data_IF_099491284680
#
_entry.id   IF_099491284680
#
_cell.length_a   1.000
_cell.length_b   1.000
_cell.length_c   1.000
_cell.angle_alpha   90.00
_cell.angle_beta   90.00
_cell.angle_gamma   90.00
#
_symmetry.space_group_name_H-M   'P 1'
#
loop_
_entity.id
_entity.type
_entity.pdbx_description
1 polymer ?
#
# COMPACT_ATOMS: atom_id res chain seq x y z
N UNK A 1 18.20 -10.92 31.23
CA UNK A 1 18.42 -10.62 30.00
C UNK A 1 17.13 -9.18 29.32
N UNK A 2 17.89 -8.19 28.88
CA UNK A 2 17.11 -6.92 28.52
C UNK A 2 16.73 -7.59 27.17
N UNK A 3 15.93 -7.54 26.80
CA UNK A 3 14.71 -7.07 25.66
C UNK A 3 14.67 -5.41 25.35
N UNK A 4 15.60 -5.39 24.03
CA UNK A 4 15.27 -4.28 23.35
C UNK A 4 14.55 -3.63 22.12
N UNK A 5 13.73 -4.64 22.31
CA UNK A 5 12.42 -3.99 21.61
C UNK A 5 11.98 -2.56 21.69
N UNK A 6 12.78 -1.57 21.25
CA UNK A 6 11.92 -0.56 21.02
C UNK A 6 11.04 -0.12 20.25
N UNK A 7 9.89 0.66 20.49
CA UNK A 7 8.51 0.90 19.94
C UNK A 7 9.31 1.83 18.67
N UNK A 8 8.72 1.94 17.31
CA UNK A 8 8.87 3.23 16.27
C UNK A 8 8.52 4.09 16.91
N UNK A 9 9.10 5.87 16.01
CA UNK A 9 8.67 6.75 16.46
C UNK A 9 6.81 7.11 16.83
N UNK A 10 6.54 7.72 17.44
CA UNK A 10 5.10 7.85 17.66
C UNK A 10 4.51 9.42 17.16
N UNK A 11 3.29 9.43 16.63
CA UNK A 11 3.21 10.76 15.98
C UNK A 11 2.14 11.21 16.81
N UNK A 12 2.61 10.82 17.85
CA UNK A 12 1.72 12.26 18.90
C UNK A 12 2.36 12.24 20.53
N UNK A 13 3.12 13.72 20.67
CA UNK A 13 3.48 13.86 22.10
C UNK A 13 3.05 12.79 23.33
N UNK A 14 4.07 12.85 23.60
CA UNK A 14 3.58 12.03 25.01
C UNK A 14 3.06 12.84 26.29
N UNK A 15 3.44 14.12 25.96
CA UNK A 15 2.83 15.32 27.25
C UNK A 15 2.01 15.70 27.29
N UNK A 16 1.42 16.01 25.98
CA UNK A 16 -0.06 16.68 25.73
C UNK A 16 -0.97 15.72 24.53
N UNK A 17 -0.39 14.31 24.24
CA UNK A 17 -1.33 13.84 22.77
C UNK A 17 -1.60 14.53 21.81
N UNK A 18 -1.08 15.57 21.36
CA UNK A 18 -1.17 16.55 19.96
C UNK A 18 -0.76 15.41 19.24
N UNK A 19 -0.69 15.97 17.78
CA UNK A 19 -0.30 15.05 17.05
C UNK A 19 1.30 16.22 16.57
N UNK A 20 2.48 15.38 15.98
CA UNK A 20 3.95 16.25 15.69
C UNK A 20 3.25 16.79 14.18
N UNK A 21 3.73 18.11 13.91
CA UNK A 21 3.76 18.89 12.28
C UNK A 21 4.81 18.64 11.69
N UNK A 22 4.89 18.93 10.64
CA UNK A 22 5.96 18.39 9.80
C UNK A 22 7.05 18.91 9.84
N UNK A 23 8.54 18.83 10.46
CA UNK A 23 9.17 19.64 10.72
C UNK A 23 9.27 20.08 12.01
N UNK A 24 8.72 19.67 12.86
CA UNK A 24 8.29 19.81 14.50
C UNK A 24 9.69 19.31 15.00
N UNK A 25 10.24 20.12 15.85
CA UNK A 25 11.39 19.90 16.36
C UNK A 25 10.21 18.30 18.19
N UNK A 26 10.92 17.14 17.71
CA UNK A 26 10.45 16.29 18.93
C UNK A 26 12.32 15.67 19.50
N UNK A 27 11.79 15.82 21.28
CA UNK A 27 13.24 15.22 22.19
C UNK A 27 12.11 13.58 22.13
N UNK A 28 12.61 12.76 22.32
CA UNK A 28 13.39 11.58 22.24
C UNK A 28 13.72 11.10 23.30
N UNK A 29 12.96 10.11 24.42
CA UNK A 29 13.61 9.66 25.74
C UNK A 29 13.79 7.79 25.87
N UNK A 30 14.19 7.36 26.18
CA UNK A 30 14.35 5.85 26.18
C UNK A 30 14.05 5.80 27.83
N UNK A 31 13.39 5.61 28.40
CA UNK A 31 13.01 5.14 29.52
C UNK A 31 13.37 3.44 30.30
N UNK A 32 14.03 3.19 31.00
CA UNK A 32 13.98 1.87 31.55
C UNK A 32 12.98 1.34 32.57
N UNK A 33 11.99 0.26 32.06
CA UNK A 33 10.82 0.07 33.20
C UNK A 33 11.59 -1.28 32.91
N UNK A 34 10.57 -2.05 34.23
CA UNK A 34 10.76 -3.90 34.16
C UNK A 34 10.50 -4.72 33.13
N UNK A 35 11.29 -5.11 32.72
CA UNK A 35 12.05 -6.18 31.54
C UNK A 35 12.30 -5.46 29.94
N UNK A 36 12.72 -4.06 30.15
CA UNK A 36 12.51 -3.68 28.89
C UNK A 36 12.62 -1.77 28.93
N UNK A 37 12.63 -1.26 27.55
CA UNK A 37 13.10 0.19 27.25
C UNK A 37 11.65 0.46 26.93
N UNK A 38 11.04 1.83 27.04
CA UNK A 38 10.20 2.54 26.56
C UNK A 38 10.71 3.94 25.86
N UNK A 39 9.79 3.94 25.10
CA UNK A 39 10.49 4.81 23.93
C UNK A 39 9.11 6.04 24.51
N UNK A 40 9.47 7.20 24.64
CA UNK A 40 8.60 8.46 24.98
C UNK A 40 9.02 9.73 23.98
N UNK A 41 8.20 10.13 23.00
CA UNK A 41 8.46 11.53 22.64
C UNK A 41 7.49 12.36 22.51
N UNK A 42 7.89 14.12 22.70
CA UNK A 42 7.91 14.99 23.51
C UNK A 42 8.18 16.02 22.34
N UNK A 43 7.00 17.16 21.94
CA UNK A 43 7.20 18.75 21.70
C UNK A 43 7.60 18.96 22.59
N UNK A 44 9.05 20.51 22.10
CA UNK A 44 10.08 21.24 22.77
C UNK A 44 8.84 21.83 23.67
N UNK A 45 7.87 22.24 23.43
CA UNK A 45 7.46 22.72 24.63
C UNK A 45 6.95 22.11 25.94
N UNK A 46 6.65 20.84 25.77
CA UNK A 46 6.60 19.95 26.90
C UNK A 46 7.94 19.61 27.67
N UNK A 47 8.75 19.43 26.76
CA UNK A 47 10.51 18.66 27.07
C UNK A 47 11.04 19.65 27.85
N UNK A 48 10.70 21.12 27.70
CA UNK A 48 11.36 22.36 28.46
C UNK A 48 10.66 22.49 29.78
N UNK A 49 9.27 22.05 30.16
CA UNK A 49 8.39 22.15 31.51
C UNK A 49 8.61 20.75 32.58
N UNK A 50 9.33 19.67 31.80
CA UNK A 50 9.25 18.14 32.75
C UNK A 50 10.76 18.44 33.56
N UNK A 51 10.26 19.02 34.92
CA UNK A 51 10.90 19.20 35.97
C UNK A 51 11.42 18.31 36.43
N UNK A 52 10.58 16.99 36.90
CA UNK A 52 10.38 14.79 37.28
C UNK A 52 11.00 15.03 35.99
N UNK A 53 12.59 14.64 35.90
CA UNK A 53 13.22 13.34 35.17
C UNK A 53 13.64 11.85 36.00
N UNK A 54 12.54 11.40 35.67
CA UNK A 54 12.33 9.71 35.57
C UNK A 54 13.73 9.63 35.02
N UNK A 55 14.81 9.19 35.43
CA UNK A 55 16.53 8.39 34.84
C UNK A 55 16.06 8.21 33.93
N UNK A 56 16.09 8.84 32.83
CA UNK A 56 16.29 8.60 31.41
C UNK A 56 17.27 7.71 31.45
N UNK A 57 17.09 6.59 30.40
CA UNK A 57 18.71 6.06 30.04
C UNK A 57 19.43 6.90 28.70
N UNK A 58 18.67 7.47 27.89
CA UNK A 58 19.03 8.03 27.27
C UNK A 58 17.89 9.08 26.53
N UNK A 59 18.00 10.30 26.13
CA UNK A 59 17.27 11.25 25.13
C UNK A 59 18.10 12.29 23.55
N UNK A 60 17.45 12.21 22.78
CA UNK A 60 18.19 12.72 21.34
C UNK A 60 17.34 14.01 20.94
N UNK A 61 17.74 14.58 20.25
CA UNK A 61 16.73 15.48 19.53
C UNK A 61 16.59 15.49 17.99
N UNK A 62 15.14 15.54 17.22
CA UNK A 62 15.13 15.54 16.13
C UNK A 62 14.20 16.26 15.34
N UNK A 63 13.87 16.64 14.21
CA UNK A 63 12.84 16.64 13.71
C UNK A 63 11.83 15.84 12.79
N UNK A 64 10.36 16.02 13.47
CA UNK A 64 9.55 15.02 12.64
C UNK A 64 9.10 15.65 11.39
N UNK A 65 9.32 14.23 10.48
CA UNK A 65 8.75 14.07 9.53
C UNK A 65 7.52 13.51 8.90
N UNK A 66 6.62 14.09 8.76
CA UNK A 66 5.42 13.68 8.00
C UNK A 66 5.79 12.76 7.06
N UNK A 67 5.36 11.95 7.20
CA UNK A 67 5.40 10.66 5.84
C UNK A 67 4.74 11.52 4.78
N UNK A 68 4.58 11.99 3.49
CA UNK A 68 3.83 12.32 2.95
C UNK A 68 2.65 10.89 2.13
N UNK A 69 1.81 11.41 2.51
CA UNK A 69 1.10 10.13 1.78
C UNK A 69 1.00 9.68 0.40
N UNK A 70 1.72 8.54 0.60
CA UNK A 70 2.50 7.74 -0.48
C UNK A 70 1.39 7.52 -1.54
N UNK A 71 1.69 8.77 -2.88
CA UNK A 71 0.75 8.98 -4.26
C UNK A 71 0.26 7.58 -4.57
N UNK A 72 -0.86 7.02 -4.60
CA UNK A 72 -1.72 5.81 -5.11
C UNK A 72 -0.98 5.61 -6.57
N UNK A 73 -0.05 4.56 -6.58
CA UNK A 73 0.54 4.07 -7.64
C UNK A 73 -0.04 3.49 -8.61
N UNK A 74 -1.36 3.11 -8.11
CA UNK A 74 -2.42 2.50 -8.89
C UNK A 74 -3.44 3.09 -9.19
N UNK A 75 -4.67 3.29 -10.31
CA UNK A 75 -5.29 4.14 -10.65
C UNK A 75 -6.65 3.64 -9.49
N UNK A 76 -7.21 4.58 -9.43
CA UNK A 76 -8.99 4.13 -8.19
C UNK A 76 -9.85 3.18 -8.69
N UNK A 77 -10.11 2.28 -8.29
CA UNK A 77 -11.05 1.43 -8.75
C UNK A 77 -12.37 1.66 -9.21
N UNK A 78 -12.75 3.04 -9.86
CA UNK A 78 -13.76 2.96 -10.77
C UNK A 78 -12.86 3.17 -11.73
N UNK A 79 -12.04 4.10 -12.27
CA UNK A 79 -11.12 4.16 -13.32
C UNK A 79 -10.48 2.50 -13.32
N UNK A 80 -9.78 1.86 -13.10
CA UNK A 80 -9.74 0.61 -13.44
C UNK A 80 -10.88 -0.17 -14.20
N UNK A 81 -11.85 -0.39 -13.28
CA UNK A 81 -12.73 -0.71 -13.93
C UNK A 81 -13.77 -0.83 -14.81
N UNK A 82 -13.54 0.83 -15.36
CA UNK A 82 -14.08 1.54 -16.60
C UNK A 82 -13.10 1.00 -17.66
N UNK A 83 -11.22 0.92 -17.73
CA UNK A 83 -10.26 0.35 -18.52
C UNK A 83 -10.69 -0.91 -19.21
N UNK A 84 -10.86 -1.52 -17.87
CA UNK A 84 -11.49 -2.99 -18.27
C UNK A 84 -12.51 -3.79 -18.74
N UNK A 85 -13.41 -2.74 -19.06
CA UNK A 85 -14.67 -2.91 -19.85
C UNK A 85 -14.52 -2.00 -20.82
N UNK A 86 -13.69 -1.01 -21.10
CA UNK A 86 -13.05 -0.79 -22.66
C UNK A 86 -12.63 -1.49 -23.44
N UNK A 87 -11.85 -2.26 -22.55
CA UNK A 87 -10.09 -3.45 -23.25
C UNK A 87 -11.37 -4.30 -24.07
N UNK A 88 -11.95 -5.34 -22.80
CA UNK A 88 -13.24 -6.27 -23.09
C UNK A 88 -14.14 -5.98 -24.12
N UNK A 89 -14.42 -4.83 -24.61
CA UNK A 89 -15.42 -4.12 -25.69
C UNK A 89 -14.57 -4.40 -26.81
N UNK A 90 -13.50 -4.72 -27.32
CA UNK A 90 -12.36 -5.07 -28.39
C UNK A 90 -12.69 -6.75 -28.51
N UNK A 91 -12.40 -7.29 -29.21
CA UNK A 91 -11.76 -9.05 -29.60
C UNK A 91 -10.46 -8.89 -29.16
N UNK A 92 -9.82 -9.92 -28.35
CA UNK A 92 -8.79 -9.82 -27.71
C UNK A 92 -8.78 -11.56 -27.85
N UNK A 93 -7.34 -11.95 -28.10
CA UNK A 93 -6.38 -13.33 -28.02
C UNK A 93 -6.08 -13.36 -26.60
N UNK A 94 -6.02 -14.60 -26.19
CA UNK A 94 -5.66 -14.75 -24.95
C UNK A 94 -4.24 -14.77 -25.11
N UNK A 95 -3.39 -14.77 -26.16
CA UNK A 95 -1.99 -14.38 -26.02
C UNK A 95 -1.59 -13.28 -26.18
N UNK A 96 -2.58 -12.68 -26.70
CA UNK A 96 -2.19 -11.00 -26.77
C UNK A 96 -1.49 -10.05 -25.54
N UNK A 97 -0.37 -8.96 -25.95
CA UNK A 97 -0.16 -7.98 -25.19
C UNK A 97 -1.37 -7.31 -24.23
N UNK A 98 -2.42 -7.35 -24.90
CA UNK A 98 -3.64 -6.47 -24.45
C UNK A 98 -4.25 -7.26 -23.01
N UNK A 99 -4.79 -9.11 -23.36
CA UNK A 99 -5.14 -10.01 -22.98
C UNK A 99 -4.15 -9.61 -21.55
N UNK A 100 -3.05 -9.70 -21.20
CA UNK A 100 -2.24 -9.34 -20.43
C UNK A 100 -2.19 -7.95 -19.62
N UNK A 101 -2.79 -6.72 -20.28
CA UNK A 101 -3.17 -5.62 -19.56
C UNK A 101 -4.37 -5.74 -19.21
N UNK A 102 -5.58 -6.61 -19.68
CA UNK A 102 -6.71 -7.04 -19.45
C UNK A 102 -7.15 -8.23 -17.91
N UNK A 103 -6.02 -8.85 -18.36
CA UNK A 103 -5.99 -9.52 -16.85
C UNK A 103 -5.53 -9.03 -15.49
N UNK A 104 -4.28 -8.15 -15.38
CA UNK A 104 -3.69 -7.46 -14.60
C UNK A 104 -4.95 -5.91 -14.21
N UNK A 105 -5.79 -5.90 -14.75
CA UNK A 105 -7.32 -4.55 -14.52
C UNK A 105 -7.69 -5.82 -13.81
N UNK A 106 -7.78 -6.81 -13.87
CA UNK A 106 -8.62 -7.95 -13.26
C UNK A 106 -8.28 -8.37 -11.98
N UNK A 107 -6.94 -8.51 -11.73
CA UNK A 107 -6.18 -8.83 -10.69
C UNK A 107 -5.85 -7.77 -9.59
N UNK A 108 -5.96 -6.46 -10.22
CA UNK A 108 -5.74 -5.43 -9.39
C UNK A 108 -7.45 -5.16 -9.03
N UNK A 109 -8.77 -5.38 -9.63
CA UNK A 109 -10.24 -5.13 -9.07
C UNK A 109 -10.19 -6.62 -8.01
N UNK A 110 -9.54 -7.81 -8.50
CA UNK A 110 -9.52 -8.47 -7.35
C UNK A 110 -9.10 -8.36 -6.29
N UNK A 111 -7.66 -8.11 -5.98
CA UNK A 111 -7.31 -7.43 -4.89
C UNK A 111 -7.63 -6.35 -4.20
N UNK A 112 -8.60 -4.96 -4.66
CA UNK A 112 -9.29 -4.12 -4.09
C UNK A 112 -11.03 -5.13 -3.77
N UNK A 113 -11.02 -6.16 -4.20
CA UNK A 113 -12.43 -7.40 -3.54
C UNK A 113 -13.22 -6.22 -4.42
N UNK A 114 -13.27 -5.70 -5.60
CA UNK A 114 -14.37 -5.15 -6.77
C UNK A 114 -14.70 -6.46 -7.17
N UNK A 115 -13.70 -7.60 -8.26
CA UNK A 115 -14.43 -8.23 -8.38
C UNK A 115 -13.91 -9.67 -7.21
N UNK A 116 -14.68 -10.63 -7.62
CA UNK A 116 -14.24 -11.89 -7.13
C UNK A 116 -14.64 -12.79 -8.08
N UNK A 117 -13.58 -13.89 -7.65
CA UNK A 117 -13.14 -14.77 -8.70
C UNK A 117 -14.61 -15.63 -8.35
N UNK A 118 -15.36 -16.96 -9.16
CA UNK A 118 -16.12 -17.47 -9.07
C UNK A 118 -15.20 -18.88 -9.50
N UNK A 119 -14.60 -18.92 -10.78
CA UNK A 119 -13.90 -20.24 -11.30
C UNK A 119 -12.68 -19.83 -12.22
N UNK A 120 -11.89 -20.70 -11.92
CA UNK A 120 -11.09 -20.46 -12.85
C UNK A 120 -10.44 -21.84 -13.83
N UNK A 121 -11.09 -21.75 -15.60
CA UNK A 121 -11.47 -22.55 -16.29
C UNK A 121 -10.49 -22.71 -17.21
N UNK A 122 -10.85 -23.66 -18.23
CA UNK A 122 -10.55 -23.49 -19.77
C UNK A 122 -11.24 -23.50 -20.71
N UNK A 123 -10.87 -22.51 -21.29
CA UNK A 123 -11.79 -22.08 -22.91
C UNK A 123 -11.22 -22.77 -24.26
N UNK A 124 -11.76 -22.37 -25.24
CA UNK A 124 -11.15 -22.81 -26.42
C UNK A 124 -9.94 -21.83 -26.82
N UNK A 125 -9.71 -20.99 -26.03
CA UNK A 125 -8.74 -20.25 -26.56
C UNK A 125 -7.44 -20.16 -25.38
N UNK A 126 -7.83 -21.12 -24.12
CA UNK A 126 -6.86 -20.95 -23.08
C UNK A 126 -6.98 -21.09 -21.69
N UNK A 127 -6.67 -20.72 -20.75
CA UNK A 127 -6.83 -20.17 -19.37
C UNK A 127 -7.84 -19.08 -19.38
N UNK A 128 -9.14 -19.02 -18.57
CA UNK A 128 -10.07 -17.97 -18.01
C UNK A 128 -10.19 -17.87 -16.91
N UNK A 129 -10.40 -16.82 -16.45
CA UNK A 129 -11.00 -16.66 -14.89
C UNK A 129 -12.20 -16.07 -14.94
N UNK A 130 -13.19 -16.61 -14.39
CA UNK A 130 -15.03 -16.14 -14.15
C UNK A 130 -14.91 -15.50 -13.13
N UNK A 131 -14.70 -13.99 -13.00
CA UNK A 131 -14.90 -12.99 -12.55
C UNK A 131 -16.68 -12.41 -12.32
N UNK A 132 -17.50 -12.26 -10.69
CA UNK A 132 -18.28 -12.22 -10.52
C UNK A 132 -18.09 -10.09 -9.92
N UNK A 133 -18.77 -9.44 -10.43
CA UNK A 133 -18.27 -7.81 -9.88
C UNK A 133 -19.41 -7.67 -8.14
N UNK A 134 -19.11 -7.78 -7.47
CA UNK A 134 -19.53 -7.83 -6.05
C UNK A 134 -20.86 -7.43 -5.59
N UNK A 135 -20.70 -6.11 -6.17
CA UNK A 135 -21.88 -5.14 -6.09
C UNK A 135 -23.01 -5.55 -6.79
N UNK A 136 -23.08 -5.84 -8.45
CA UNK A 136 -23.82 -5.88 -9.06
C UNK A 136 -24.16 -7.41 -9.61
N UNK A 137 -23.50 -8.49 -9.36
CA UNK A 137 -23.52 -9.59 -9.90
C UNK A 137 -23.12 -10.34 -11.09
N UNK A 138 -22.97 -8.82 -12.21
CA UNK A 138 -22.14 -9.30 -13.05
C UNK A 138 -20.94 -10.16 -13.77
N UNK A 139 -21.13 -10.85 -14.24
CA UNK A 139 -19.89 -12.27 -14.50
C UNK A 139 -19.21 -11.53 -15.91
N UNK A 140 -18.11 -11.52 -15.79
CA UNK A 140 -17.10 -10.85 -16.69
C UNK A 140 -15.96 -12.24 -16.64
N UNK A 141 -15.37 -12.62 -17.95
CA UNK A 141 -15.02 -13.31 -18.48
C UNK A 141 -13.86 -12.69 -18.88
N UNK A 142 -12.42 -12.97 -18.22
CA UNK A 142 -11.17 -12.83 -18.45
C UNK A 142 -9.78 -13.30 -18.68
N UNK A 143 -9.36 -13.48 -20.06
CA UNK A 143 -8.39 -14.69 -20.42
C UNK A 143 -7.10 -14.51 -19.63
N UNK A 144 -6.42 -15.64 -19.31
CA UNK A 144 -4.99 -15.80 -18.39
C UNK A 144 -4.19 -16.02 -19.09
N UNK A 145 -3.76 -15.63 -19.94
CA UNK A 145 -2.13 -15.75 -20.39
C UNK A 145 -1.19 -16.14 -19.61
N UNK A 146 -0.61 -16.97 -20.67
CA UNK A 146 0.77 -17.31 -19.66
C UNK A 146 1.93 -16.57 -19.85
N UNK A 147 2.47 -16.01 -18.40
CA UNK A 147 3.71 -15.40 -18.05
C UNK A 147 4.79 -15.89 -17.97
N UNK A 148 5.76 -15.97 -19.06
CA UNK A 148 6.74 -16.33 -19.03
C UNK A 148 7.79 -15.70 -18.26
N UNK A 149 9.24 -16.59 -17.11
CA UNK A 149 9.53 -15.80 -16.64
C UNK A 149 10.74 -14.82 -17.01
N UNK A 150 11.00 -15.05 -18.19
CA UNK A 150 11.73 -13.90 -19.41
C UNK A 150 11.05 -13.00 -19.65
N UNK A 151 9.34 -12.52 -19.42
CA UNK A 151 8.90 -11.48 -19.94
C UNK A 151 7.97 -10.76 -18.66
N UNK A 152 8.82 -11.33 -17.26
CA UNK A 152 8.46 -10.27 -16.35
C UNK A 152 9.01 -9.35 -16.18
N UNK A 153 10.44 -9.11 -16.43
CA UNK A 153 11.04 -7.32 -16.42
C UNK A 153 10.31 -6.21 -18.11
N UNK A 154 9.88 -6.79 -18.95
CA UNK A 154 9.22 -5.83 -19.90
C UNK A 154 7.47 -6.35 -19.39
N UNK A 155 6.83 -6.88 -18.57
CA UNK A 155 5.48 -6.61 -18.19
C UNK A 155 5.61 -5.70 -17.20
N UNK A 156 6.60 -5.77 -16.45
CA UNK A 156 6.56 -4.52 -15.36
C UNK A 156 7.04 -3.12 -15.77
N UNK A 157 7.85 -3.27 -16.56
CA UNK A 157 7.54 -1.87 -17.55
C UNK A 157 6.70 -1.69 -18.27
N UNK A 158 6.00 -2.00 -18.73
CA UNK A 158 4.77 -2.21 -19.73
C UNK A 158 3.35 -1.74 -18.46
N UNK A 159 3.57 -2.03 -16.93
CA UNK A 159 2.59 -1.83 -16.20
C UNK A 159 2.80 -0.68 -15.75
N UNK A 160 4.38 -0.21 -15.36
CA UNK A 160 5.02 1.30 -14.99
C UNK A 160 4.65 2.16 -16.07
N UNK A 161 4.34 2.12 -17.13
CA UNK A 161 4.17 2.81 -18.38
C UNK A 161 2.75 3.14 -17.94
N UNK A 162 2.32 2.19 -18.00
CA UNK A 162 0.59 2.38 -17.18
C UNK A 162 0.47 2.97 -16.56
N UNK A 163 0.68 2.86 -14.99
CA UNK A 163 0.92 3.66 -14.39
C UNK A 163 1.21 4.98 -14.31
N UNK A 164 1.72 5.36 -14.61
CA UNK A 164 2.17 6.88 -14.84
C UNK A 164 1.04 7.80 -16.23
N UNK A 165 0.54 6.77 -16.10
CA UNK A 165 -0.70 7.65 -17.61
C UNK A 165 -1.88 7.79 -16.36
N UNK A 166 -1.91 7.33 -15.03
CA UNK A 166 -3.07 7.17 -13.91
C UNK A 166 -2.83 8.45 -13.16
N UNK A 167 -2.03 9.09 -12.89
CA UNK A 167 -1.60 10.37 -12.40
C UNK A 167 -1.88 11.59 -12.73
N UNK A 168 -2.59 11.15 -14.31
CA UNK A 168 -2.80 12.86 -15.21
C UNK A 168 -4.00 12.11 -15.12
#
# INVERSE_FOLDING_TARGET
MMDWSIRPRAHLCAGTGREFSDGEVVFTVLVAVDGGMERKDFAEETWSKEEARPTYFCFWKGKFRAVPPEPEKEPPAARAEAELRRRLAQPVKTESPEARVIFLFALLLERRKVLIVRERTTGPDGRVTVYEHKTTGEVILVPEPEVKLSEVDQLRSEVEALAATWGA
#
